data_IF_606201754841
#
_entry.id   IF_606201754841
#
_cell.length_a   1.000
_cell.length_b   1.000
_cell.length_c   1.000
_cell.angle_alpha   90.00
_cell.angle_beta   90.00
_cell.angle_gamma   90.00
#
_symmetry.space_group_name_H-M   'P 1'
#
loop_
_entity.id
_entity.type
_entity.pdbx_description
1 polymer ?
#
# COMPACT_ATOMS: atom_id res chain seq x y z
N UNK A 1 -1.45 0.55 21.31
CA UNK A 1 -2.68 0.67 21.04
C UNK A 1 -3.38 0.29 19.94
N UNK A 2 -4.94 0.38 19.51
CA UNK A 2 -5.43 0.28 17.98
C UNK A 2 -5.65 1.25 17.71
N UNK A 3 -5.88 1.65 16.46
CA UNK A 3 -6.24 2.94 16.46
C UNK A 3 -7.70 2.30 15.33
N UNK A 4 -8.77 3.04 16.07
CA UNK A 4 -9.96 2.34 14.94
C UNK A 4 -10.33 3.98 13.89
N UNK A 5 -11.03 3.75 12.90
CA UNK A 5 -11.72 4.38 11.75
C UNK A 5 -12.86 4.49 11.86
N UNK A 6 -12.76 6.24 12.74
CA UNK A 6 -14.42 6.61 12.56
C UNK A 6 -15.24 7.22 11.50
N UNK A 7 -16.39 6.83 11.63
CA UNK A 7 -17.61 7.59 10.36
C UNK A 7 -16.92 8.24 9.58
N UNK A 8 -16.68 9.35 10.36
CA UNK A 8 -16.06 10.98 9.73
C UNK A 8 -14.67 10.77 8.43
N UNK A 9 -13.81 10.28 9.43
CA UNK A 9 -13.00 9.95 8.75
C UNK A 9 -12.64 8.97 7.01
N UNK A 10 -14.01 7.62 8.08
CA UNK A 10 -14.29 7.23 6.35
C UNK A 10 -14.48 8.01 5.11
N UNK A 11 -15.21 8.98 5.35
CA UNK A 11 -15.39 9.51 4.18
C UNK A 11 -14.36 10.85 4.18
N UNK A 12 -13.60 11.12 4.64
CA UNK A 12 -12.46 11.57 4.57
C UNK A 12 -11.51 10.90 3.40
N UNK A 13 -11.33 9.74 3.80
CA UNK A 13 -10.45 8.71 3.07
C UNK A 13 -10.89 8.31 1.90
N UNK A 14 -12.28 8.18 1.22
CA UNK A 14 -12.40 8.71 -0.30
C UNK A 14 -12.24 9.67 -1.08
N UNK A 15 -11.23 10.38 -0.56
CA UNK A 15 -10.60 11.29 -1.17
C UNK A 15 -8.80 10.80 -1.10
N UNK A 16 -8.75 10.69 -2.74
CA UNK A 16 -7.22 10.14 -2.89
C UNK A 16 -6.41 11.16 -2.45
N UNK A 17 -5.26 10.10 -1.56
CA UNK A 17 -3.98 10.99 -0.71
C UNK A 17 -2.75 11.78 -1.73
N UNK A 18 -3.38 10.84 -3.32
CA UNK A 18 -2.47 11.61 -4.29
C UNK A 18 -2.99 11.65 -6.00
N UNK A 19 -1.92 11.47 -6.28
CA UNK A 19 -2.40 11.29 -8.11
C UNK A 19 -3.73 10.35 -8.50
N UNK A 20 -4.87 10.32 -8.81
CA UNK A 20 -5.58 8.88 -8.78
C UNK A 20 -5.19 9.09 -10.68
N UNK A 21 -4.44 7.85 -11.15
CA UNK A 21 -4.90 7.51 -13.01
C UNK A 21 -5.93 5.95 -12.91
N UNK A 22 -7.00 6.60 -13.95
CA UNK A 22 -8.38 6.14 -13.81
C UNK A 22 -7.74 4.77 -14.59
N UNK A 23 -8.60 3.76 -14.08
CA UNK A 23 -8.73 2.37 -14.67
C UNK A 23 -8.70 2.12 -16.26
N UNK A 24 -9.86 2.68 -16.51
CA UNK A 24 -10.31 2.76 -17.53
C UNK A 24 -9.44 3.69 -18.85
N UNK A 25 -8.70 4.77 -17.83
CA UNK A 25 -7.13 5.17 -19.14
C UNK A 25 -6.45 3.87 -19.73
N UNK A 26 -6.84 4.14 -20.78
CA UNK A 26 -5.73 3.11 -22.07
C UNK A 26 -3.97 3.90 -21.41
N UNK A 27 -3.67 4.61 -20.94
CA UNK A 27 -2.25 5.04 -21.06
C UNK A 27 -1.71 4.83 -19.47
N UNK A 28 -3.31 4.18 -18.85
CA UNK A 28 -2.64 3.71 -16.90
C UNK A 28 -0.95 3.51 -16.99
N UNK A 29 -0.91 1.77 -17.55
CA UNK A 29 0.42 1.25 -17.98
C UNK A 29 1.57 2.24 -18.21
N UNK A 30 0.90 2.82 -19.20
CA UNK A 30 2.46 3.39 -19.74
C UNK A 30 2.76 5.10 -18.94
N UNK A 31 1.36 5.07 -18.18
CA UNK A 31 1.91 6.21 -17.70
C UNK A 31 2.68 5.92 -16.37
N UNK A 32 2.30 4.49 -15.61
CA UNK A 32 3.61 4.06 -14.80
C UNK A 32 4.92 3.44 -15.04
N UNK A 33 4.51 2.41 -16.04
CA UNK A 33 5.98 2.50 -16.19
C UNK A 33 7.09 3.46 -16.74
N UNK A 34 6.59 4.43 -17.48
CA UNK A 34 7.56 5.79 -17.83
C UNK A 34 7.32 6.58 -16.85
N UNK A 35 6.87 7.24 -15.71
CA UNK A 35 7.02 7.92 -14.88
C UNK A 35 7.56 7.48 -13.49
N UNK A 36 7.45 6.34 -13.17
CA UNK A 36 7.83 5.24 -12.02
C UNK A 36 9.08 4.32 -12.11
N UNK A 37 9.51 3.92 -13.50
CA UNK A 37 9.94 2.77 -13.89
C UNK A 37 11.67 2.68 -12.68
N UNK A 38 12.29 4.34 -12.22
CA UNK A 38 13.45 4.24 -11.55
C UNK A 38 12.99 4.69 -9.76
N UNK A 39 11.26 4.40 -9.73
CA UNK A 39 11.12 4.78 -8.03
C UNK A 39 11.44 3.68 -7.41
N UNK A 40 11.44 3.89 -6.46
CA UNK A 40 11.33 2.81 -5.11
C UNK A 40 9.65 3.10 -5.00
N UNK A 41 9.33 1.67 -5.12
CA UNK A 41 7.51 1.46 -5.01
C UNK A 41 7.15 0.72 -3.88
N UNK A 42 6.15 1.45 -3.44
CA UNK A 42 5.20 0.43 -1.95
C UNK A 42 3.99 0.04 -2.77
N UNK A 43 3.63 -1.26 -3.06
CA UNK A 43 2.02 -1.25 -2.86
C UNK A 43 1.12 -1.79 -2.02
N UNK A 44 -0.08 -1.52 -2.08
CA UNK A 44 -1.09 -2.00 -0.68
C UNK A 44 -2.34 -2.11 -1.46
N UNK A 45 -2.82 -3.79 -1.53
CA UNK A 45 -3.69 -4.22 -1.74
C UNK A 45 -3.06 -5.14 -3.13
N UNK A 46 -4.00 -6.11 -3.02
CA UNK A 46 -3.89 -7.20 -4.04
C UNK A 46 -3.53 -6.82 -5.43
N UNK A 47 -4.71 -6.07 -5.96
CA UNK A 47 -4.83 -5.86 -7.50
C UNK A 47 -3.71 -4.92 -7.81
N UNK A 48 -3.54 -3.82 -7.08
CA UNK A 48 -2.50 -3.19 -7.16
C UNK A 48 -0.98 -3.67 -7.88
N UNK A 49 -0.33 -4.40 -6.63
CA UNK A 49 0.50 -5.35 -6.64
C UNK A 49 0.49 -6.42 -7.62
N UNK A 50 -0.32 -6.94 -8.07
CA UNK A 50 -0.44 -7.40 -9.22
C UNK A 50 -0.31 -7.06 -10.61
N UNK A 51 -0.80 -5.93 -10.44
CA UNK A 51 -1.06 -4.96 -12.08
C UNK A 51 0.79 -4.52 -12.46
N UNK A 52 1.19 -4.03 -10.75
CA UNK A 52 2.64 -3.79 -11.39
C UNK A 52 3.70 -4.63 -11.26
N UNK A 53 3.04 -5.98 -11.10
CA UNK A 53 4.18 -7.02 -11.37
C UNK A 53 4.46 -7.62 -12.59
N UNK A 54 2.96 -7.52 -13.46
CA UNK A 54 3.20 -7.80 -14.84
C UNK A 54 3.16 -6.56 -15.91
N UNK A 55 3.46 -5.46 -14.96
CA UNK A 55 3.85 -4.99 -15.59
C UNK A 55 5.89 -4.91 -15.79
N UNK A 56 6.36 -6.05 -15.25
CA UNK A 56 7.66 -5.89 -14.42
C UNK A 56 7.93 -4.99 -13.93
N UNK A 57 7.64 -4.06 -12.55
CA UNK A 57 7.66 -3.45 -11.50
C UNK A 57 7.72 -4.58 -10.62
N UNK A 58 8.84 -4.28 -9.83
CA UNK A 58 8.71 -5.25 -8.54
C UNK A 58 9.08 -4.22 -7.22
N UNK A 59 7.82 -4.06 -6.41
CA UNK A 59 8.02 -3.03 -5.68
C UNK A 59 8.91 -3.39 -4.42
N UNK A 60 9.33 -2.67 -3.72
CA UNK A 60 10.48 -2.51 -2.72
C UNK A 60 9.52 -3.65 -1.66
N UNK A 61 8.29 -2.80 -1.06
CA UNK A 61 7.30 -3.52 -0.31
C UNK A 61 5.77 -3.79 -0.86
N UNK A 62 5.47 -4.87 -0.59
CA UNK A 62 4.16 -5.59 -1.28
C UNK A 62 3.35 -5.67 0.35
N UNK A 63 2.60 -5.21 0.39
CA UNK A 63 1.54 -5.22 1.33
C UNK A 63 -0.26 -6.03 0.71
N UNK A 64 -0.10 -7.18 1.16
CA UNK A 64 -1.05 -7.59 0.72
C UNK A 64 -2.20 -8.28 1.58
N UNK A 65 -3.20 -8.85 1.63
CA UNK A 65 -4.45 -9.53 2.70
C UNK A 65 -3.97 -11.03 2.64
N UNK A 66 -3.75 -11.71 0.98
CA UNK A 66 -3.81 -13.13 1.53
C UNK A 66 -4.80 -13.93 1.46
N UNK A 67 -5.52 -13.48 0.99
CA UNK A 67 -7.13 -13.91 0.49
C UNK A 67 -7.27 -15.15 -0.09
N UNK A 68 -7.96 -16.18 -0.13
CA UNK A 68 -7.40 -17.58 -0.10
C UNK A 68 -8.09 -17.62 -1.92
N UNK A 69 -8.47 -16.69 -2.80
CA UNK A 69 -9.05 -16.51 -3.75
C UNK A 69 -7.67 -16.05 -5.31
N UNK A 70 -6.71 -15.52 -4.13
CA UNK A 70 -5.44 -14.78 -4.69
C UNK A 70 -4.99 -15.56 -4.60
N UNK A 71 -4.38 -16.99 -3.89
CA UNK A 71 -2.85 -17.93 -3.76
C UNK A 71 -2.39 -17.84 -5.12
N UNK A 72 -3.47 -18.45 -5.83
CA UNK A 72 -3.10 -18.88 -7.15
C UNK A 72 -2.27 -17.81 -8.40
N UNK A 73 -2.61 -16.39 -7.73
CA UNK A 73 -2.55 -15.54 -8.82
C UNK A 73 -0.85 -14.74 -7.68
N UNK A 74 -0.42 -15.26 -6.80
CA UNK A 74 0.31 -14.59 -5.91
C UNK A 74 1.49 -15.67 -5.92
N UNK A 75 1.47 -17.01 -6.43
CA UNK A 75 1.76 -18.15 -6.41
C UNK A 75 3.47 -17.95 -7.51
N UNK A 76 2.72 -17.44 -8.65
CA UNK A 76 4.12 -17.32 -9.93
C UNK A 76 4.56 -15.93 -9.61
N UNK A 77 4.26 -14.89 -8.39
CA UNK A 77 5.20 -13.57 -8.04
C UNK A 77 6.02 -14.07 -6.86
N UNK A 78 5.95 -15.23 -6.09
CA UNK A 78 6.22 -15.10 -4.86
C UNK A 78 7.73 -15.31 -5.09
N UNK A 79 8.52 -15.86 -6.33
CA UNK A 79 9.90 -16.30 -6.28
C UNK A 79 10.65 -14.93 -6.06
N UNK A 80 10.18 -13.40 -6.69
CA UNK A 80 10.93 -12.17 -6.52
C UNK A 80 10.99 -11.22 -5.07
N UNK A 81 10.10 -12.36 -4.18
CA UNK A 81 10.53 -11.95 -2.76
C UNK A 81 11.47 -12.49 -1.71
N UNK A 82 11.85 -11.75 -1.25
CA UNK A 82 13.00 -11.91 -0.62
C UNK A 82 13.07 -11.85 1.24
N UNK A 83 11.41 -11.39 1.47
CA UNK A 83 11.50 -11.09 3.01
C UNK A 83 9.94 -11.32 2.85
N UNK A 84 9.66 -12.70 3.63
CA UNK A 84 8.07 -12.27 3.68
C UNK A 84 7.56 -12.08 5.48
N UNK A 85 6.64 -11.25 5.44
CA UNK A 85 6.36 -10.95 7.39
C UNK A 85 4.66 -11.36 7.00
N UNK A 86 4.01 -11.72 8.36
CA UNK A 86 3.04 -11.91 8.52
C UNK A 86 2.27 -10.81 9.57
N UNK A 87 0.98 -9.84 9.54
CA UNK A 87 0.62 -9.25 10.48
C UNK A 87 -0.64 -9.18 10.47
N UNK A 88 -1.51 -9.23 11.53
CA UNK A 88 -2.98 -9.35 11.93
C UNK A 88 -2.93 -7.92 12.12
N UNK A 89 -4.59 -7.83 10.90
CA UNK A 89 -4.83 -6.45 11.32
C UNK A 89 -6.56 -6.62 10.72
N UNK A 90 -7.47 -6.24 11.80
CA UNK A 90 -8.88 -6.58 11.27
C UNK A 90 -9.37 -5.14 10.32
N UNK A 91 -10.60 -5.38 10.00
CA UNK A 91 -11.31 -4.03 9.04
C UNK A 91 -11.48 -3.22 10.08
N UNK A 92 -11.32 -1.74 9.37
CA UNK A 92 -11.08 -0.39 10.01
C UNK A 92 -10.72 -0.12 11.16
N UNK A 93 -9.21 -1.02 11.17
CA UNK A 93 -8.09 -0.90 12.53
C UNK A 93 -6.92 -0.55 11.79
N UNK A 94 -6.31 -0.06 12.53
CA UNK A 94 -4.72 -0.27 12.09
C UNK A 94 -3.90 -0.61 13.46
N UNK A 95 -3.88 -1.71 13.69
CA UNK A 95 -3.49 -2.52 14.88
C UNK A 95 -1.92 -2.36 15.16
N UNK A 96 -1.01 -2.46 16.35
CA UNK A 96 0.19 -2.28 16.94
C UNK A 96 0.97 -3.40 16.11
N UNK A 97 0.76 -4.72 15.69
CA UNK A 97 1.25 -5.73 14.94
C UNK A 97 1.45 -4.92 13.55
N UNK A 98 0.72 -4.34 12.75
CA UNK A 98 0.78 -4.15 11.15
C UNK A 98 2.04 -3.00 11.46
N UNK A 99 1.84 -1.87 12.40
CA UNK A 99 2.94 -0.95 12.66
C UNK A 99 4.41 -1.82 12.59
N UNK A 100 3.84 -2.24 13.96
CA UNK A 100 5.75 -3.55 14.01
C UNK A 100 6.35 -4.23 12.73
N UNK A 101 5.39 -4.51 11.90
CA UNK A 101 5.56 -5.67 10.35
C UNK A 101 5.86 -4.39 9.44
N UNK A 102 5.20 -2.99 9.64
CA UNK A 102 5.65 -1.96 8.45
C UNK A 102 7.33 -2.17 8.89
N UNK A 103 7.45 -1.12 10.06
CA UNK A 103 8.64 -0.54 10.67
C UNK A 103 9.64 -1.90 10.27
N UNK A 104 9.37 -3.25 10.54
CA UNK A 104 10.66 -4.06 10.04
C UNK A 104 10.83 -4.14 8.87
N UNK A 105 9.95 -4.13 8.26
CA UNK A 105 9.94 -4.13 6.28
C UNK A 105 11.16 -3.11 5.98
N UNK A 106 10.94 -1.77 6.03
CA UNK A 106 12.08 -1.58 6.20
C UNK A 106 13.23 -1.17 6.26
N UNK A 107 13.57 -2.12 7.46
CA UNK A 107 14.74 -2.66 8.12
C UNK A 107 15.51 -3.99 7.27
N UNK A 108 14.53 -4.42 6.42
CA UNK A 108 14.40 -5.93 5.44
C UNK A 108 15.27 -6.23 4.61
N UNK A 109 15.39 -7.21 4.04
CA UNK A 109 16.24 -6.80 2.28
C UNK A 109 14.75 -6.99 1.73
N UNK A 110 15.06 -5.91 0.77
CA UNK A 110 14.05 -5.68 -0.15
C UNK A 110 13.94 -7.15 -1.40
N UNK A 111 12.89 -7.47 -2.34
CA UNK A 111 11.67 -7.40 -2.13
C UNK A 111 10.93 -7.91 -1.17
N UNK A 112 9.92 -6.74 -0.03
CA UNK A 112 9.40 -7.65 1.14
C UNK A 112 8.06 -7.37 1.36
N UNK A 113 7.67 -8.68 1.04
CA UNK A 113 5.94 -8.82 1.34
C UNK A 113 5.34 -8.86 2.36
N UNK A 114 4.49 -8.35 3.21
CA UNK A 114 3.47 -8.33 4.16
C UNK A 114 2.24 -8.97 3.68
N UNK A 115 1.92 -10.33 3.89
CA UNK A 115 0.62 -10.73 4.31
C UNK A 115 -0.09 -10.48 5.49
N UNK A 116 -1.28 -9.94 5.56
CA UNK A 116 -1.88 -9.51 6.32
C UNK A 116 -3.52 -10.28 6.45
N UNK A 117 -3.27 -10.98 8.07
CA UNK A 117 -4.66 -11.63 7.92
C UNK A 117 -6.10 -10.57 8.30
N UNK A 118 -6.71 -10.40 7.57
CA UNK A 118 -7.70 -9.14 8.06
C UNK A 118 -7.77 -8.34 6.63
N UNK A 119 -7.27 -7.39 6.95
CA UNK A 119 -8.02 -6.16 5.90
C UNK A 119 -6.60 -5.05 6.03
N UNK A 120 -6.21 -5.01 4.68
CA UNK A 120 -5.03 -4.01 4.62
C UNK A 120 -5.18 -2.91 4.05
N UNK A 121 -6.08 -2.29 3.69
CA UNK A 121 -6.81 -1.16 2.96
C UNK A 121 -6.11 0.58 3.96
N UNK A 122 -5.99 0.14 5.23
CA UNK A 122 -5.89 1.42 5.89
C UNK A 122 -4.38 1.58 6.68
N UNK A 123 -3.67 0.41 5.91
CA UNK A 123 -2.52 0.52 6.27
C UNK A 123 -1.35 1.35 5.28
N UNK A 124 -2.06 1.92 4.32
CA UNK A 124 -1.36 3.12 3.45
C UNK A 124 -1.43 4.24 4.48
N UNK A 125 -1.60 4.66 5.38
CA UNK A 125 -1.75 5.19 6.68
C UNK A 125 -0.44 5.11 6.91
N UNK A 126 -0.11 4.10 7.84
CA UNK A 126 1.23 4.19 8.51
C UNK A 126 2.42 3.95 7.61
N UNK A 127 2.14 3.48 6.25
CA UNK A 127 3.35 2.90 5.18
C UNK A 127 3.65 4.87 4.85
N UNK A 128 2.64 5.54 4.65
CA UNK A 128 3.21 6.63 4.17
C UNK A 128 3.79 7.47 5.51
N UNK A 129 3.78 7.18 6.43
CA UNK A 129 4.16 8.20 8.41
C UNK A 129 5.55 7.15 8.20
N UNK A 130 5.74 5.78 7.54
CA UNK A 130 6.87 5.51 7.83
C UNK A 130 8.04 5.29 7.29
N UNK A 131 7.73 5.37 5.29
CA UNK A 131 8.19 5.19 4.11
C UNK A 131 9.09 6.92 4.62
N UNK A 132 10.10 6.30 3.83
CA UNK A 132 11.71 7.51 3.77
C UNK A 132 11.12 8.47 2.27
N UNK A 133 11.30 9.29 2.24
CA UNK A 133 10.75 10.42 1.84
C UNK A 133 11.29 10.22 0.35
N UNK A 134 10.25 10.43 -1.06
CA UNK A 134 10.86 10.12 -2.69
C UNK A 134 10.47 8.52 -2.39
N UNK A 135 10.08 8.32 -1.71
CA UNK A 135 8.95 6.61 -1.86
C UNK A 135 7.74 6.83 -2.60
N UNK A 136 7.43 6.33 -3.48
CA UNK A 136 6.49 6.21 -3.92
C UNK A 136 5.44 5.07 -3.30
N UNK A 137 4.33 5.46 -3.03
CA UNK A 137 3.21 4.16 -2.13
C UNK A 137 2.10 4.38 -3.45
N UNK A 138 1.52 3.18 -3.68
CA UNK A 138 0.12 2.68 -5.04
C UNK A 138 -0.46 1.76 -4.28
N UNK A 139 -1.71 2.37 -4.47
CA UNK A 139 -3.09 1.69 -4.22
C UNK A 139 -4.10 2.16 -4.77
N UNK A 140 -4.75 0.98 -4.47
CA UNK A 140 -6.30 1.06 -5.54
C UNK A 140 -7.44 1.75 -4.53
N UNK A 141 -7.99 2.80 -5.99
CA UNK A 141 -9.76 3.48 -5.21
C UNK A 141 -10.27 2.67 -5.99
N UNK A 142 -11.61 1.84 -4.98
CA UNK A 142 -12.01 0.92 -5.74
C UNK A 142 -13.10 2.09 -7.01
N UNK A 143 -13.42 1.23 -7.63
CA UNK A 143 -13.92 1.56 -9.45
C UNK A 143 -13.23 2.64 -9.79
N UNK A 144 -12.69 3.40 -9.46
CA UNK A 144 -11.60 4.42 -9.98
C UNK A 144 -10.55 4.23 -10.62
N UNK A 145 -9.45 3.60 -9.77
CA UNK A 145 -8.21 3.53 -10.59
C UNK A 145 -7.00 3.45 -9.71
N UNK A 146 -5.61 3.58 -9.70
CA UNK A 146 -4.83 3.41 -8.68
C UNK A 146 -4.43 5.20 -8.28
N UNK A 147 -4.10 5.19 -6.92
CA UNK A 147 -3.96 6.35 -6.33
C UNK A 147 -2.01 6.12 -6.36
N UNK A 148 -1.49 7.10 -6.74
CA UNK A 148 -0.08 7.38 -6.69
C UNK A 148 0.50 8.56 -5.62
N UNK A 149 1.30 8.05 -4.57
CA UNK A 149 1.57 9.10 -3.57
C UNK A 149 3.05 9.49 -3.52
N UNK A 150 3.67 10.08 -3.97
CA UNK A 150 4.78 10.94 -3.81
C UNK A 150 4.79 11.10 -2.45
N UNK A 151 6.17 10.37 -1.23
CA UNK A 151 5.87 10.76 -0.14
C UNK A 151 6.89 11.57 0.01
N UNK A 152 6.34 12.80 0.45
CA UNK A 152 6.89 14.21 0.96
C UNK A 152 6.38 14.49 2.33
N UNK A 153 7.21 15.23 3.20
CA UNK A 153 6.95 15.54 4.25
C UNK A 153 5.69 16.46 4.55
N UNK A 154 5.24 17.05 3.51
CA UNK A 154 3.69 17.49 3.64
C UNK A 154 2.57 16.55 3.48
N UNK A 155 3.02 15.33 2.78
CA UNK A 155 2.11 14.08 2.74
C UNK A 155 1.76 13.12 4.45
N UNK A 156 2.95 13.43 4.93
CA UNK A 156 3.30 12.86 6.08
C UNK A 156 2.87 13.84 7.23
N UNK A 157 2.38 15.03 7.17
CA UNK A 157 1.98 15.68 7.81
C UNK A 157 0.41 15.86 7.66
N UNK A 158 -0.34 15.55 6.31
CA UNK A 158 -1.48 15.17 6.07
C UNK A 158 -1.99 14.14 6.72
N UNK A 159 -1.29 13.03 6.27
CA UNK A 159 -1.71 11.79 6.84
C UNK A 159 -1.23 11.58 8.19
N UNK A 160 -0.70 12.12 9.05
CA UNK A 160 -0.35 12.47 10.47
C UNK A 160 -1.83 12.79 11.55
N UNK A 161 -2.17 14.06 10.68
CA UNK A 161 -3.75 14.57 11.09
C UNK A 161 -4.52 13.52 10.85
N UNK A 162 -4.74 12.71 9.84
CA UNK A 162 -5.71 11.64 9.85
C UNK A 162 -5.77 10.69 10.96
N UNK A 163 -3.92 10.18 11.33
CA UNK A 163 -3.93 9.35 12.29
C UNK A 163 -4.43 9.55 13.60
N UNK A 164 -4.29 10.47 13.82
CA UNK A 164 -4.04 11.73 14.96
C UNK A 164 -5.67 11.32 15.32
N UNK A 165 -7.12 11.65 14.24
CA UNK A 165 -8.37 11.70 14.83
C UNK A 165 -8.84 10.50 14.77
N UNK A 166 -8.08 9.33 14.73
CA UNK A 166 -8.60 7.87 14.60
C UNK A 166 -8.27 7.66 16.58
N UNK A 167 -9.20 6.60 16.76
CA UNK A 167 -9.71 6.52 18.27
C UNK A 167 -9.63 4.71 18.17
#
# INVERSE_FOLDING_TARGET
MILNLTENLRNELKIPLGRLVLENDSEQEEIIKKTYANSIIITVGDATTEKLLKMGLVPFLQIIDGQEKRVKRMSLESESVVTNLNCKNAAGEISPDSISSIKKAFESNPPVRITVDGEEDLLVLPVCLYSPENYVVMYGQPNEGIVIVNITQEVKEKVQKIVNLMK
#
